data_IF_805887131994
#
_entry.id   IF_805887131994
#
_cell.length_a   1.000
_cell.length_b   1.000
_cell.length_c   1.000
_cell.angle_alpha   90.00
_cell.angle_beta   90.00
_cell.angle_gamma   90.00
#
_symmetry.space_group_name_H-M   'P 1'
#
loop_
_entity.id
_entity.type
_entity.pdbx_description
1 polymer ?
#
# COMPACT_ATOMS: atom_id res chain seq x y z
N UNK A 1 -16.38 18.15 3.74
CA UNK A 1 -17.22 16.69 4.23
C UNK A 1 -16.47 15.52 3.69
N UNK A 2 -16.27 14.21 3.69
CA UNK A 2 -16.27 13.22 2.95
C UNK A 2 -17.00 12.03 3.38
N UNK A 3 -18.30 12.07 2.26
CA UNK A 3 -18.91 10.73 2.53
C UNK A 3 -18.25 9.70 2.18
N UNK A 4 -18.68 8.70 2.73
CA UNK A 4 -18.42 7.05 2.52
C UNK A 4 -19.87 6.27 2.17
N UNK A 5 -19.63 5.88 1.26
CA UNK A 5 -21.22 4.77 0.90
C UNK A 5 -20.50 3.57 0.92
N UNK A 6 -21.10 2.57 2.31
CA UNK A 6 -20.55 1.66 2.53
C UNK A 6 -22.35 0.49 2.63
N UNK A 7 -22.24 -0.97 2.45
CA UNK A 7 -23.23 -1.52 2.53
C UNK A 7 -23.73 -1.34 3.57
N UNK A 8 -23.10 -1.71 4.52
CA UNK A 8 -23.70 -1.40 5.99
C UNK A 8 -24.17 0.14 6.47
N UNK A 9 -24.16 0.88 6.17
CA UNK A 9 -24.58 2.08 5.90
C UNK A 9 -25.62 2.41 5.46
N UNK A 10 -26.77 3.94 5.86
CA UNK A 10 -28.05 4.06 4.83
C UNK A 10 -27.28 5.02 3.20
N UNK A 11 -27.20 3.45 2.68
CA UNK A 11 -27.67 3.92 1.76
C UNK A 11 -27.69 5.34 0.42
N UNK A 12 -26.22 5.83 0.39
CA UNK A 12 -26.01 6.59 -0.55
C UNK A 12 -26.92 8.27 -0.09
N UNK A 13 -27.50 8.33 0.39
CA UNK A 13 -28.72 9.38 0.43
C UNK A 13 -28.12 10.29 0.67
N UNK A 14 -27.32 10.99 1.99
CA UNK A 14 -27.39 11.72 2.91
C UNK A 14 -26.16 12.67 1.61
N UNK A 15 -25.73 12.34 0.68
CA UNK A 15 -25.41 12.82 -0.75
C UNK A 15 -26.33 13.49 -1.75
N UNK A 16 -26.87 12.29 -1.72
CA UNK A 16 -28.56 12.85 -2.61
C UNK A 16 -29.18 13.68 -1.93
N UNK A 17 -29.87 13.75 -0.68
CA UNK A 17 -30.34 14.62 0.41
C UNK A 17 -29.94 16.25 0.73
N UNK A 18 -28.89 15.75 1.16
CA UNK A 18 -28.22 17.19 1.87
C UNK A 18 -26.83 17.40 0.67
N UNK A 19 -26.03 16.64 -0.56
CA UNK A 19 -25.23 17.09 -0.87
C UNK A 19 -25.27 18.83 -1.23
N UNK A 20 -26.62 18.68 -2.07
CA UNK A 20 -26.69 20.51 -2.71
C UNK A 20 -27.02 21.32 -1.89
N UNK A 21 -27.06 21.13 -0.60
CA UNK A 21 -27.21 22.15 0.24
C UNK A 21 -25.67 22.34 1.37
N UNK A 22 -24.82 21.15 1.39
CA UNK A 22 -23.67 21.42 1.65
C UNK A 22 -23.07 21.96 0.81
N UNK A 23 -22.84 21.85 -0.45
CA UNK A 23 -22.50 22.67 -1.38
C UNK A 23 -22.49 24.65 -1.57
N UNK A 24 -23.65 24.75 -1.48
CA UNK A 24 -24.55 25.72 -1.19
C UNK A 24 -23.94 26.62 -0.28
N UNK A 25 -23.53 25.90 1.00
CA UNK A 25 -23.19 26.45 1.95
C UNK A 25 -21.54 26.30 2.51
N UNK A 26 -21.18 26.30 0.85
CA UNK A 26 -19.56 26.46 0.96
C UNK A 26 -18.66 25.47 1.37
N UNK A 27 -19.31 24.37 1.25
CA UNK A 27 -18.64 22.44 1.97
C UNK A 27 -17.81 22.11 0.41
N UNK A 28 -16.87 21.62 0.73
CA UNK A 28 -15.98 20.45 -0.35
C UNK A 28 -16.79 18.87 -0.10
N UNK A 29 -17.38 18.62 -0.93
CA UNK A 29 -18.19 17.75 -1.01
C UNK A 29 -16.63 16.48 -1.48
N UNK A 30 -16.38 15.49 -1.09
CA UNK A 30 -16.09 13.90 -1.68
C UNK A 30 -16.50 12.84 -1.34
N UNK A 31 -16.61 12.17 -2.63
CA UNK A 31 -17.50 10.57 -2.56
C UNK A 31 -16.57 9.54 -2.86
N UNK A 32 -16.60 8.71 -1.78
CA UNK A 32 -15.67 7.22 -2.21
C UNK A 32 -16.78 6.45 -2.52
N UNK A 33 -16.60 5.62 -3.72
CA UNK A 33 -18.05 4.96 -3.39
C UNK A 33 -16.77 3.49 -4.13
N UNK A 34 -17.15 2.87 -3.20
CA UNK A 34 -16.59 1.52 -2.99
C UNK A 34 -17.70 0.48 -4.08
N UNK A 35 -18.73 0.52 -4.23
CA UNK A 35 -19.38 -0.06 -4.75
C UNK A 35 -19.04 0.00 -6.36
N UNK A 36 -19.70 1.27 -7.31
CA UNK A 36 -19.43 1.61 -8.31
C UNK A 36 -18.51 2.79 -8.53
N UNK A 37 -16.95 2.09 -8.68
CA UNK A 37 -15.76 3.08 -9.08
C UNK A 37 -15.96 4.06 -9.70
N UNK A 38 -16.69 3.84 -10.98
CA UNK A 38 -17.18 5.10 -12.22
C UNK A 38 -18.46 6.47 -11.47
N UNK A 39 -18.49 6.40 -10.31
CA UNK A 39 -19.46 7.70 -9.62
C UNK A 39 -18.54 7.59 -7.97
N UNK A 40 -17.06 7.50 -8.30
CA UNK A 40 -16.27 7.57 -6.83
C UNK A 40 -15.37 8.86 -7.24
N UNK A 41 -15.11 9.47 -6.14
CA UNK A 41 -13.69 10.48 -6.67
C UNK A 41 -12.87 9.56 -6.49
N UNK A 42 -12.60 8.32 -6.09
CA UNK A 42 -11.32 7.58 -6.30
C UNK A 42 -10.44 8.02 -5.01
N UNK A 43 -9.51 7.23 -4.67
CA UNK A 43 -8.75 7.28 -3.25
C UNK A 43 -7.68 6.88 -3.47
N UNK A 44 -6.55 7.67 -3.61
CA UNK A 44 -5.28 6.91 -3.37
C UNK A 44 -3.88 7.53 -2.20
N UNK A 45 -4.08 5.78 -1.67
CA UNK A 45 -3.31 6.06 0.19
C UNK A 45 -1.89 6.97 -0.36
N UNK A 46 -1.14 6.86 -1.21
CA UNK A 46 -0.18 7.49 -1.42
C UNK A 46 0.06 8.86 -1.15
N UNK A 47 -1.04 9.76 -1.76
CA UNK A 47 -1.25 10.82 -1.77
C UNK A 47 -1.37 11.52 -0.35
N UNK A 48 -1.52 10.70 0.54
CA UNK A 48 -1.58 11.01 2.39
C UNK A 48 -0.33 10.70 2.77
N UNK A 49 0.87 9.89 2.29
CA UNK A 49 2.03 9.42 2.86
C UNK A 49 3.13 10.59 2.62
N UNK A 50 3.14 11.39 4.08
CA UNK A 50 4.42 12.57 3.71
C UNK A 50 5.68 12.28 4.69
N UNK A 51 5.58 11.03 5.82
CA UNK A 51 6.86 10.68 5.78
C UNK A 51 6.81 8.87 6.22
N UNK A 52 7.97 8.49 7.11
CA UNK A 52 8.40 6.92 7.07
C UNK A 52 7.25 6.86 8.50
N UNK A 53 6.65 7.12 9.03
CA UNK A 53 5.75 7.40 10.44
C UNK A 53 4.41 7.14 9.57
N UNK A 54 3.81 7.85 8.33
CA UNK A 54 2.79 7.01 7.33
C UNK A 54 2.92 5.99 6.90
N UNK A 55 4.40 5.94 6.28
CA UNK A 55 4.17 4.33 4.98
C UNK A 55 3.79 3.29 6.14
N UNK A 56 4.21 3.17 7.67
CA UNK A 56 4.46 2.32 8.97
C UNK A 56 2.95 2.37 9.06
N UNK A 57 2.38 3.43 8.77
CA UNK A 57 0.09 3.64 9.36
C UNK A 57 -0.33 3.16 7.93
N UNK A 58 0.31 3.02 7.10
CA UNK A 58 -0.16 2.55 6.04
C UNK A 58 0.07 0.68 5.95
N UNK A 59 1.26 0.14 6.16
CA UNK A 59 1.20 -0.98 5.93
C UNK A 59 0.84 -1.80 7.46
N UNK A 60 0.43 -0.87 8.28
CA UNK A 60 -0.40 -1.81 9.34
C UNK A 60 -1.46 -1.63 9.33
N UNK A 61 -2.09 -0.70 8.71
CA UNK A 61 -3.67 -0.84 8.27
C UNK A 61 -3.95 -1.95 7.01
N UNK A 62 -3.09 -2.06 6.23
CA UNK A 62 -3.25 -3.10 4.98
C UNK A 62 -3.15 -4.53 5.85
N UNK A 63 -2.38 -4.81 6.51
CA UNK A 63 -2.09 -5.84 7.14
C UNK A 63 -3.32 -6.60 8.33
N UNK A 64 -3.98 -5.47 8.90
CA UNK A 64 -4.87 -5.38 9.62
C UNK A 64 -6.12 -5.74 8.90
N UNK A 65 -6.15 -5.22 7.96
CA UNK A 65 -7.44 -5.70 7.02
C UNK A 65 -7.54 -6.69 6.08
N UNK A 66 -6.33 -7.10 5.94
CA UNK A 66 -6.24 -8.25 5.38
C UNK A 66 -5.54 -9.86 5.98
N UNK A 67 -5.56 -9.60 7.05
CA UNK A 67 -6.01 -10.90 7.89
C UNK A 67 -7.07 -11.38 7.80
N UNK A 68 -7.13 -12.68 7.92
CA UNK A 68 -8.47 -13.46 7.56
C UNK A 68 -8.89 -14.06 8.88
N UNK A 69 -10.00 -14.61 9.18
CA UNK A 69 -10.63 -14.61 10.19
C UNK A 69 -9.88 -16.05 10.77
N UNK A 70 -8.71 -16.60 10.76
CA UNK A 70 -7.87 -17.55 11.70
C UNK A 70 -7.26 -17.01 12.29
N UNK A 71 -7.08 -17.84 13.63
CA UNK A 71 -6.15 -17.48 14.43
C UNK A 71 -4.36 -16.77 13.97
N UNK A 72 -4.07 -15.43 14.13
CA UNK A 72 -2.82 -14.83 13.71
C UNK A 72 -1.60 -15.66 12.88
N UNK A 73 -1.29 -15.05 12.15
CA UNK A 73 0.00 -16.20 11.63
C UNK A 73 1.10 -15.97 12.26
N UNK A 74 2.26 -17.13 12.04
CA UNK A 74 3.06 -17.02 12.43
C UNK A 74 3.85 -15.74 12.84
N UNK A 75 4.13 -15.50 14.11
CA UNK A 75 5.29 -14.24 14.18
C UNK A 75 6.25 -13.82 13.21
N UNK A 76 7.04 -15.27 12.82
CA UNK A 76 7.97 -14.68 11.47
C UNK A 76 7.60 -14.36 10.57
N UNK A 77 6.41 -14.89 9.36
CA UNK A 77 5.50 -14.70 8.65
C UNK A 77 4.91 -13.03 8.68
N UNK A 78 4.27 -12.69 9.93
CA UNK A 78 4.13 -11.17 9.83
C UNK A 78 5.25 -10.03 9.87
N UNK A 79 6.48 -10.59 10.41
CA UNK A 79 7.77 -9.67 10.43
C UNK A 79 7.87 -9.51 8.98
N UNK A 80 7.95 -10.91 8.39
CA UNK A 80 8.42 -10.66 7.21
C UNK A 80 7.48 -9.91 6.42
N UNK A 81 6.33 -10.07 6.19
CA UNK A 81 5.30 -9.20 5.29
C UNK A 81 5.42 -8.29 6.03
N UNK A 82 5.52 -7.51 7.25
CA UNK A 82 5.39 -6.11 7.09
C UNK A 82 7.03 -5.65 6.55
N UNK A 83 8.33 -5.96 6.93
CA UNK A 83 9.19 -5.71 6.27
C UNK A 83 9.20 -5.12 4.84
N UNK A 84 8.89 -6.46 4.23
CA UNK A 84 8.56 -6.63 2.73
C UNK A 84 7.38 -5.49 2.15
N UNK A 85 6.37 -4.99 2.90
CA UNK A 85 5.29 -4.33 2.66
C UNK A 85 5.95 -2.38 2.96
N UNK A 86 6.63 -2.50 3.82
CA UNK A 86 7.32 -1.58 4.43
C UNK A 86 8.58 -0.71 3.50
N UNK A 87 9.34 -1.84 2.41
CA UNK A 87 10.53 -2.03 1.79
C UNK A 87 9.08 -1.45 0.23
N UNK A 88 8.67 -2.00 0.00
CA UNK A 88 7.84 -1.69 -1.47
C UNK A 88 7.33 -0.56 -1.12
N UNK A 89 6.43 -0.27 -0.48
CA UNK A 89 5.88 0.91 -0.27
C UNK A 89 6.09 2.45 -0.59
N UNK A 90 7.66 2.26 0.47
CA UNK A 90 8.88 3.22 0.35
C UNK A 90 9.37 3.38 -0.56
N UNK A 91 9.67 2.15 -1.40
CA UNK A 91 10.20 2.46 -2.64
C UNK A 91 9.55 3.12 -3.59
N UNK A 92 7.78 3.11 -3.73
CA UNK A 92 7.33 3.57 -4.46
C UNK A 92 6.63 4.89 -4.42
N UNK A 93 6.92 5.46 -2.76
CA UNK A 93 6.67 6.67 -2.44
C UNK A 93 7.81 7.69 -2.60
N UNK A 94 8.73 6.85 -2.83
CA UNK A 94 10.46 7.88 -2.71
C UNK A 94 10.50 7.88 -4.20
N UNK A 95 10.82 6.78 -4.62
CA UNK A 95 11.67 6.74 -5.79
C UNK A 95 10.91 6.30 -7.07
N UNK A 96 9.87 6.40 -7.25
CA UNK A 96 8.92 5.85 -8.39
C UNK A 96 7.54 7.33 -8.65
N UNK A 97 7.72 7.25 -9.51
CA UNK A 97 6.67 8.46 -10.51
C UNK A 97 5.65 8.64 -9.59
N UNK A 98 5.05 9.88 -9.47
CA UNK A 98 3.79 10.29 -8.61
C UNK A 98 3.07 9.14 -9.36
N UNK A 99 2.41 8.89 -10.70
CA UNK A 99 1.76 7.84 -11.68
C UNK A 99 1.92 6.76 -11.16
N UNK A 100 2.71 5.71 -10.82
CA UNK A 100 2.82 4.41 -10.62
C UNK A 100 2.99 4.39 -9.05
N UNK A 101 2.83 5.38 -7.89
CA UNK A 101 2.45 5.39 -6.64
C UNK A 101 1.23 5.18 -6.42
N UNK A 102 0.72 4.05 -6.51
CA UNK A 102 -0.52 3.16 -6.56
C UNK A 102 -0.42 1.69 -6.36
N UNK A 103 -1.54 1.17 -5.87
CA UNK A 103 -1.58 -0.32 -4.85
C UNK A 103 -1.86 -1.37 -6.36
N UNK A 104 -1.90 -0.72 -7.73
CA UNK A 104 -1.75 -1.34 -9.00
C UNK A 104 -0.48 -2.04 -9.07
N UNK A 105 0.47 -0.87 -8.89
CA UNK A 105 1.61 -0.98 -9.12
C UNK A 105 2.62 -1.71 -7.63
N UNK A 106 2.09 -1.66 -6.39
CA UNK A 106 2.50 -2.70 -5.73
C UNK A 106 1.75 -3.88 -5.63
N UNK A 107 0.69 -4.28 -6.30
CA UNK A 107 0.69 -5.81 -6.61
C UNK A 107 1.47 -6.19 -7.77
N UNK A 108 2.07 -5.53 -8.71
CA UNK A 108 2.54 -5.92 -9.63
C UNK A 108 4.03 -5.92 -8.98
N UNK A 109 4.57 -5.02 -8.41
CA UNK A 109 5.58 -5.71 -7.68
C UNK A 109 5.77 -6.66 -6.61
N UNK A 110 4.79 -6.97 -6.58
CA UNK A 110 4.47 -8.36 -6.00
C UNK A 110 4.50 -9.45 -6.54
N UNK A 111 3.98 -9.72 -7.15
CA UNK A 111 3.77 -10.73 -8.42
C UNK A 111 4.85 -11.06 -9.30
N UNK A 112 5.64 -9.87 -8.77
CA UNK A 112 7.44 -10.23 -9.87
C UNK A 112 7.80 -11.15 -8.76
N UNK A 113 7.87 -11.02 -7.92
CA UNK A 113 8.92 -11.53 -6.22
C UNK A 113 8.87 -13.11 -6.52
N UNK A 114 8.97 -13.41 -7.46
CA UNK A 114 9.02 -14.67 -8.03
C UNK A 114 10.22 -15.26 -7.53
N UNK A 115 10.46 -16.31 -7.00
CA UNK A 115 11.81 -17.41 -6.78
C UNK A 115 11.96 -18.62 -7.79
N UNK A 116 13.12 -18.92 -8.13
CA UNK A 116 13.37 -19.87 -8.39
C UNK A 116 13.67 -21.00 -7.51
N UNK A 117 13.11 -22.09 -7.29
CA UNK A 117 13.67 -23.03 -6.56
C UNK A 117 14.69 -23.29 -6.47
N UNK A 118 15.37 -23.82 -7.86
CA UNK A 118 16.26 -24.42 -8.54
C UNK A 118 17.67 -23.86 -9.01
N UNK A 119 17.75 -22.02 -8.67
CA UNK A 119 18.72 -21.45 -8.77
C UNK A 119 18.67 -19.94 -7.50
N UNK A 120 19.67 -20.60 -6.87
CA UNK A 120 19.92 -19.77 -5.49
C UNK A 120 20.32 -18.60 -5.87
N UNK A 121 20.97 -17.58 -6.76
CA UNK A 121 21.63 -16.86 -8.00
C UNK A 121 20.66 -15.95 -8.51
N UNK A 122 19.27 -16.93 -8.50
CA UNK A 122 18.36 -15.69 -9.56
C UNK A 122 18.13 -14.70 -8.87
N UNK A 123 17.75 -13.65 -9.36
CA UNK A 123 17.50 -12.18 -8.97
C UNK A 123 16.19 -11.97 -10.19
N UNK A 124 14.91 -11.91 -9.43
CA UNK A 124 13.85 -11.06 -9.86
C UNK A 124 13.87 -10.11 -9.99
N UNK A 125 12.92 -8.82 -10.87
CA UNK A 125 12.99 -7.58 -11.17
C UNK A 125 13.02 -6.85 -9.84
N UNK A 126 12.05 -6.83 -8.83
CA UNK A 126 12.23 -5.96 -7.70
C UNK A 126 13.57 -6.37 -7.01
N UNK A 127 14.31 -7.56 -6.85
CA UNK A 127 15.69 -7.12 -6.17
C UNK A 127 16.81 -6.85 -7.10
N UNK A 128 16.63 -6.52 -8.28
CA UNK A 128 17.25 -5.75 -9.07
C UNK A 128 17.26 -3.90 -8.94
N UNK A 129 15.89 -4.14 -8.56
CA UNK A 129 15.40 -2.20 -8.36
C UNK A 129 16.29 -2.08 -6.55
N UNK A 130 15.85 -2.90 -6.03
CA UNK A 130 16.46 -2.52 -4.81
C UNK A 130 18.25 -2.61 -4.48
N UNK A 131 18.66 -3.54 -5.20
CA UNK A 131 20.26 -3.00 -5.63
C UNK A 131 20.88 -1.96 -6.08
N UNK A 132 19.91 -1.50 -7.16
CA UNK A 132 19.90 -0.39 -7.62
C UNK A 132 19.94 0.63 -6.78
N UNK A 133 19.05 0.78 -6.08
CA UNK A 133 18.94 1.71 -5.04
C UNK A 133 19.59 1.77 -4.11
N UNK A 134 20.09 0.38 -3.86
CA UNK A 134 21.23 0.99 -2.46
C UNK A 134 22.46 0.94 -3.20
N UNK A 135 22.71 0.92 -4.41
CA UNK A 135 23.97 1.48 -5.09
C UNK A 135 24.00 3.26 -5.04
N UNK A 136 23.00 3.11 -5.21
CA UNK A 136 22.77 4.75 -5.38
C UNK A 136 22.26 5.91 -4.46
N UNK A 137 21.51 5.09 -3.35
CA UNK A 137 21.03 5.69 -1.78
C UNK A 137 21.08 4.17 -0.58
N UNK A 138 22.40 4.41 -0.38
CA UNK A 138 22.96 2.85 0.60
C UNK A 138 21.93 3.01 2.14
N UNK A 139 21.55 3.97 2.16
CA UNK A 139 20.97 4.60 3.85
C UNK A 139 19.48 4.66 2.99
N UNK A 140 18.92 4.52 2.30
CA UNK A 140 17.49 4.70 1.37
C UNK A 140 16.72 4.00 2.93
N UNK A 141 15.42 4.39 3.41
CA UNK A 141 14.68 3.56 4.30
C UNK A 141 13.91 2.57 3.81
N UNK A 142 13.63 2.30 2.42
CA UNK A 142 13.14 1.12 1.41
C UNK A 142 14.53 0.03 1.21
N UNK A 143 15.37 0.74 1.31
CA UNK A 143 16.39 -0.52 1.19
C UNK A 143 17.29 -1.25 1.99
N UNK A 144 16.56 -0.43 3.24
CA UNK A 144 16.93 -1.19 4.62
C UNK A 144 16.05 -2.22 5.05
N UNK A 145 14.96 -1.44 4.63
CA UNK A 145 13.89 -2.62 5.31
C UNK A 145 13.96 -3.95 4.19
N UNK A 146 14.50 -3.53 2.79
CA UNK A 146 14.10 -4.59 1.56
C UNK A 146 15.33 -5.49 1.81
N UNK A 147 16.69 -5.22 2.58
CA UNK A 147 17.78 -6.38 3.11
C UNK A 147 17.73 -6.94 4.75
N UNK A 148 16.57 -6.30 5.64
CA UNK A 148 15.96 -7.17 6.81
C UNK A 148 15.18 -8.37 5.96
N UNK A 149 14.29 -8.07 5.10
CA UNK A 149 13.24 -8.63 4.39
C UNK A 149 14.05 -10.23 4.42
N UNK A 150 15.48 -9.79 2.60
CA UNK A 150 16.01 -10.76 2.44
C UNK A 150 16.83 -11.76 3.94
N UNK A 151 17.34 -10.95 4.60
CA UNK A 151 17.92 -11.87 5.66
C UNK A 151 16.66 -12.55 6.53
N UNK A 152 15.72 -12.11 6.76
CA UNK A 152 14.28 -12.89 7.22
C UNK A 152 14.10 -14.29 6.65
N UNK A 153 14.10 -13.77 5.23
CA UNK A 153 13.74 -14.89 4.18
C UNK A 153 14.93 -15.88 3.74
N UNK A 154 15.93 -15.78 4.01
CA UNK A 154 16.86 -16.45 3.62
C UNK A 154 17.44 -17.56 4.85
N UNK A 155 16.57 -17.11 6.26
CA UNK A 155 16.65 -18.07 7.09
C UNK A 155 15.51 -19.49 7.29
N UNK A 156 14.27 -18.76 6.37
CA UNK A 156 13.39 -20.36 6.26
C UNK A 156 14.29 -21.05 5.59
#
# INVERSE_FOLDING_TARGET
MIFYLDKMQPKGSIVVECGNALLKNGYKVRILNTINFKKSMHYNPFAYVHSEKDILKLVTTLMTNTKGEGSGGDPFWEKSERLLLTALIAYLHYEAPVEEQNFATLLEMLNTMQVLEDDEEYQNPVDLLFEELARKKPNSFAGRQYKLYKLAAGVT
#
